data_IF_947778267049
#
_entry.id   IF_947778267049
#
_cell.length_a   1.000
_cell.length_b   1.000
_cell.length_c   1.000
_cell.angle_alpha   90.00
_cell.angle_beta   90.00
_cell.angle_gamma   90.00
#
_symmetry.space_group_name_H-M   'P 1'
#
loop_
_entity.id
_entity.type
_entity.pdbx_description
1 polymer ?
#
# COMPACT_ATOMS: atom_id res chain seq x y z
N UNK A 1 -6.28 1.47 13.32
CA UNK A 1 -5.74 2.84 13.53
C UNK A 1 -6.89 4.05 13.54
N UNK A 2 -6.52 5.23 14.35
CA UNK A 2 -7.89 6.07 14.51
C UNK A 2 -6.98 7.76 13.73
N UNK A 3 -6.30 7.92 13.51
CA UNK A 3 -5.80 9.45 12.73
C UNK A 3 -4.45 8.99 12.38
N UNK A 4 -4.32 10.18 11.06
CA UNK A 4 -2.85 9.59 10.59
C UNK A 4 -2.86 11.19 10.03
N UNK A 5 -1.64 11.95 10.48
CA UNK A 5 -0.78 13.12 10.41
C UNK A 5 -0.26 13.06 9.27
N UNK A 6 -1.10 14.08 8.07
CA UNK A 6 -0.85 14.87 6.92
C UNK A 6 0.41 15.37 6.96
N UNK A 7 1.67 15.44 6.38
CA UNK A 7 2.99 15.95 6.17
C UNK A 7 2.65 17.69 6.19
N UNK A 8 3.10 18.08 6.77
CA UNK A 8 2.68 19.52 6.69
C UNK A 8 3.75 20.74 5.27
N UNK A 9 2.78 21.22 5.01
CA UNK A 9 3.94 21.83 3.97
C UNK A 9 5.34 22.80 4.80
N UNK A 10 5.67 23.00 5.56
CA UNK A 10 7.05 23.36 5.87
C UNK A 10 8.27 22.31 6.07
N UNK A 11 7.47 20.89 6.69
CA UNK A 11 8.33 19.98 6.19
C UNK A 11 8.49 19.48 5.08
N UNK A 12 7.61 19.79 3.85
CA UNK A 12 8.00 19.31 2.52
C UNK A 12 8.33 20.27 1.84
N UNK A 13 8.50 21.63 2.15
CA UNK A 13 9.77 22.48 1.42
C UNK A 13 10.93 22.28 2.05
N UNK A 14 10.98 22.05 3.88
CA UNK A 14 12.49 21.82 4.49
C UNK A 14 12.96 20.62 3.63
N UNK A 15 12.58 19.46 3.54
CA UNK A 15 12.97 18.76 2.52
C UNK A 15 13.56 18.98 1.21
N UNK A 16 12.58 19.55 0.48
CA UNK A 16 13.23 19.75 -1.24
C UNK A 16 14.18 20.46 -0.93
N UNK A 17 14.07 21.75 -0.32
CA UNK A 17 15.67 22.78 0.23
C UNK A 17 16.50 21.81 0.56
N UNK A 18 16.34 20.93 1.28
CA UNK A 18 17.61 19.84 1.80
C UNK A 18 18.40 19.42 0.73
N UNK A 19 17.56 18.99 -0.40
CA UNK A 19 17.92 17.83 -1.24
C UNK A 19 18.71 18.97 -2.23
N UNK A 20 18.07 20.32 -2.75
CA UNK A 20 18.59 21.19 -3.69
C UNK A 20 20.07 21.42 -2.99
N UNK A 21 20.51 21.96 -1.98
CA UNK A 21 21.48 22.09 -1.35
C UNK A 21 22.39 20.87 -1.38
N UNK A 22 21.91 19.82 -1.02
CA UNK A 22 22.68 18.71 -1.39
C UNK A 22 23.21 18.20 -2.60
N UNK A 23 22.12 18.63 -3.74
CA UNK A 23 22.49 18.26 -5.22
C UNK A 23 23.74 19.56 -5.75
N UNK A 24 23.37 21.01 -5.22
CA UNK A 24 24.42 22.03 -5.24
C UNK A 24 25.77 21.80 -4.87
N UNK A 25 25.84 20.86 -3.26
CA UNK A 25 27.53 20.69 -3.12
C UNK A 25 28.20 19.44 -3.75
N UNK A 26 27.30 18.96 -4.52
CA UNK A 26 27.97 17.70 -5.51
C UNK A 26 28.18 18.26 -6.88
N UNK A 27 27.56 19.44 -7.14
CA UNK A 27 27.93 20.19 -8.66
C UNK A 27 26.60 19.21 -9.51
N UNK A 28 25.56 18.91 -8.60
CA UNK A 28 24.82 18.48 -9.57
C UNK A 28 23.36 19.15 -9.86
N UNK A 29 23.06 20.51 -10.31
CA UNK A 29 22.44 21.44 -10.12
C UNK A 29 21.84 20.88 -11.71
N UNK A 30 21.91 20.56 -12.72
CA UNK A 30 21.27 20.27 -14.13
C UNK A 30 19.74 18.97 -13.84
N UNK A 31 20.14 18.52 -12.85
CA UNK A 31 19.04 17.84 -12.68
C UNK A 31 17.82 18.30 -11.46
N UNK A 32 18.25 19.46 -11.08
CA UNK A 32 17.17 19.38 -10.58
C UNK A 32 15.67 19.96 -11.49
N UNK A 33 15.45 20.06 -12.87
CA UNK A 33 14.38 20.46 -13.13
C UNK A 33 14.06 18.54 -14.14
N UNK A 34 14.75 17.53 -13.33
CA UNK A 34 14.27 16.14 -13.25
C UNK A 34 13.50 15.48 -12.48
N UNK A 35 14.23 16.74 -11.02
CA UNK A 35 13.08 16.25 -9.90
C UNK A 35 11.50 16.50 -10.05
N UNK A 36 10.68 15.23 -10.55
CA UNK A 36 9.28 15.96 -11.12
C UNK A 36 7.98 15.13 -9.79
N UNK A 37 9.01 15.05 -8.41
CA UNK A 37 7.90 14.52 -7.31
C UNK A 37 8.21 14.32 -6.12
N UNK A 38 7.58 14.77 -5.07
CA UNK A 38 8.18 14.38 -3.60
C UNK A 38 7.53 13.44 -2.91
N UNK A 39 7.77 12.47 -2.36
CA UNK A 39 6.83 11.51 -1.66
C UNK A 39 6.47 12.18 -0.07
N UNK A 40 5.08 12.12 0.09
CA UNK A 40 4.27 12.83 1.60
C UNK A 40 3.26 12.03 2.18
N UNK A 41 3.05 12.28 2.89
CA UNK A 41 1.85 11.46 3.78
C UNK A 41 0.54 12.68 3.53
N UNK A 42 -0.65 12.40 2.64
CA UNK A 42 -2.08 12.83 2.40
C UNK A 42 -2.45 12.26 3.07
N UNK A 43 -2.70 11.30 4.32
CA UNK A 43 -3.62 11.25 5.03
C UNK A 43 -4.37 10.33 4.88
N UNK A 44 -3.69 8.88 4.12
CA UNK A 44 -4.13 7.79 3.50
C UNK A 44 -3.23 6.59 4.42
N UNK A 45 -4.00 6.01 4.77
CA UNK A 45 -3.12 4.10 4.93
C UNK A 45 -4.40 2.98 5.30
N UNK A 46 -4.01 1.85 5.55
CA UNK A 46 -4.57 0.66 5.99
C UNK A 46 -3.86 0.24 6.56
N UNK A 47 -4.17 -0.83 7.41
CA UNK A 47 -3.56 -1.99 8.33
C UNK A 47 -4.33 -3.04 8.29
N UNK A 48 -4.57 -3.76 9.22
CA UNK A 48 -5.36 -5.56 9.08
C UNK A 48 -6.85 -5.18 8.55
N UNK A 49 -7.78 -4.56 9.27
CA UNK A 49 -9.26 -4.44 9.05
C UNK A 49 -9.72 -2.98 8.89
N UNK A 50 -8.70 -2.16 8.95
CA UNK A 50 -9.13 -0.71 8.34
C UNK A 50 -8.71 -0.15 7.44
N UNK A 51 -9.37 1.23 7.21
CA UNK A 51 -8.94 2.16 5.57
C UNK A 51 -9.00 3.41 6.10
N UNK A 52 -8.00 3.95 6.49
CA UNK A 52 -7.71 5.73 6.87
C UNK A 52 -8.28 6.36 5.40
N UNK A 53 -9.49 6.58 4.91
CA UNK A 53 -9.89 7.17 4.11
C UNK A 53 -9.28 8.84 4.05
N UNK A 54 -8.98 8.75 2.54
CA UNK A 54 -8.22 10.79 2.12
C UNK A 54 -9.68 11.57 2.56
N UNK A 55 -8.62 12.80 3.31
CA UNK A 55 -9.58 14.04 3.43
C UNK A 55 -9.56 15.30 3.04
N UNK A 56 -9.95 15.64 2.27
CA UNK A 56 -9.42 16.66 1.28
C UNK A 56 -8.94 18.05 2.47
N UNK A 57 -9.86 18.14 2.95
CA UNK A 57 -9.72 19.22 3.82
C UNK A 57 -8.53 19.50 4.76
N UNK A 58 -7.97 18.34 4.97
CA UNK A 58 -6.79 18.09 5.87
C UNK A 58 -5.66 18.76 5.33
N UNK A 59 -5.40 18.36 3.58
CA UNK A 59 -4.62 18.07 2.89
C UNK A 59 -4.10 19.20 1.82
N UNK A 60 -5.22 20.28 2.00
CA UNK A 60 -5.32 21.53 1.50
C UNK A 60 -4.17 22.09 1.22
N UNK A 61 -3.57 22.49 2.49
CA UNK A 61 -2.45 23.92 2.67
C UNK A 61 -1.33 22.56 2.03
N UNK A 62 -0.95 21.44 2.19
CA UNK A 62 0.01 20.48 1.34
C UNK A 62 -0.02 20.79 -0.23
N UNK A 63 -1.16 20.12 -0.49
CA UNK A 63 -1.93 20.23 -1.92
C UNK A 63 -1.46 22.14 -2.68
N UNK A 64 -1.64 23.18 -1.87
CA UNK A 64 -1.41 24.53 -2.35
C UNK A 64 -0.24 24.64 -2.44
N UNK A 65 0.67 24.11 -1.82
CA UNK A 65 2.08 24.28 -1.08
C UNK A 65 2.52 24.26 -2.83
N UNK A 66 2.33 23.07 -3.71
CA UNK A 66 3.22 22.46 -4.37
C UNK A 66 2.89 23.17 -6.07
N UNK A 67 1.52 23.87 -6.09
CA UNK A 67 1.48 24.43 -6.80
C UNK A 67 2.27 25.94 -7.02
N UNK A 68 3.31 26.81 -5.88
CA UNK A 68 4.25 26.95 -6.33
C UNK A 68 5.79 26.34 -7.12
N UNK A 69 5.86 25.21 -7.59
CA UNK A 69 6.44 24.68 -7.97
C UNK A 69 5.98 24.05 -9.45
N UNK A 70 6.56 24.42 -10.65
CA UNK A 70 6.39 24.55 -12.32
C UNK A 70 6.51 23.26 -12.39
N UNK A 71 6.98 22.24 -12.11
CA UNK A 71 7.30 20.87 -12.33
C UNK A 71 7.09 19.61 -11.43
N UNK A 72 6.44 19.76 -10.03
CA UNK A 72 6.60 19.17 -9.04
C UNK A 72 4.98 18.91 -8.86
N UNK A 73 5.04 17.57 -8.68
CA UNK A 73 3.77 16.71 -7.69
C UNK A 73 4.08 15.83 -6.48
N UNK A 74 3.44 15.39 -6.15
CA UNK A 74 3.38 14.80 -5.09
C UNK A 74 2.96 12.97 -5.44
N UNK A 75 4.26 12.38 -5.10
CA UNK A 75 3.22 10.93 -4.78
C UNK A 75 2.91 9.66 -3.28
N UNK A 76 2.30 10.02 -3.82
CA UNK A 76 1.34 8.87 -2.46
C UNK A 76 1.55 7.54 -2.41
N UNK A 77 1.98 6.65 -1.13
CA UNK A 77 2.04 5.23 -1.11
C UNK A 77 0.95 5.21 -0.03
N UNK A 78 0.35 3.71 -0.55
CA UNK A 78 -0.57 3.42 0.47
C UNK A 78 -1.84 3.46 0.01
N UNK A 79 -2.32 4.09 -1.34
CA UNK A 79 -3.37 4.39 -1.86
C UNK A 79 -4.23 3.21 -1.67
N UNK A 80 -4.04 1.99 -1.84
CA UNK A 80 -4.74 0.70 -1.90
C UNK A 80 -6.25 0.71 -0.89
N UNK A 81 -6.86 -0.02 -1.49
CA UNK A 81 -8.17 0.24 -0.36
C UNK A 81 -9.13 1.74 -0.93
N UNK A 82 -8.40 2.51 -1.43
CA UNK A 82 -9.34 3.83 -1.36
C UNK A 82 -9.94 3.78 -2.29
N UNK A 83 -11.65 4.44 -2.08
CA UNK A 83 -12.78 4.68 -2.85
C UNK A 83 -12.31 5.31 -4.24
N UNK A 84 -13.01 5.07 -4.99
CA UNK A 84 -12.81 5.77 -6.88
C UNK A 84 -12.74 7.07 -6.75
N UNK A 85 -13.40 7.87 -5.62
CA UNK A 85 -14.14 8.83 -5.26
C UNK A 85 -12.50 9.61 -4.81
N UNK A 86 -12.28 9.18 -3.90
CA UNK A 86 -10.95 9.61 -3.20
C UNK A 86 -9.73 9.33 -3.85
N UNK A 87 -9.41 8.64 -4.39
CA UNK A 87 -8.32 8.25 -5.96
C UNK A 87 -8.31 9.15 -6.68
N UNK A 88 -9.79 9.75 -7.11
CA UNK A 88 -10.21 10.93 -8.17
C UNK A 88 -9.26 12.29 -7.30
N UNK A 89 -10.02 12.36 -5.94
CA UNK A 89 -9.71 13.37 -5.53
C UNK A 89 -8.03 13.81 -4.85
N UNK A 90 -7.24 12.91 -4.66
CA UNK A 90 -6.41 12.44 -4.73
C UNK A 90 -5.34 13.39 -5.84
N UNK A 91 -5.85 12.73 -7.16
CA UNK A 91 -5.05 13.35 -8.15
C UNK A 91 -5.55 15.06 -8.50
N UNK A 92 -6.76 14.96 -8.52
CA UNK A 92 -6.82 16.97 -8.17
C UNK A 92 -6.13 17.55 -7.05
N UNK A 93 -5.54 17.22 -6.25
CA UNK A 93 -5.28 17.82 -5.01
C UNK A 93 -3.59 17.89 -5.07
N UNK A 94 -3.26 17.50 -6.40
CA UNK A 94 -2.10 17.02 -6.80
C UNK A 94 -1.04 16.05 -6.87
N UNK A 95 -1.34 15.19 -5.74
CA UNK A 95 -1.00 13.78 -5.56
C UNK A 95 -1.19 13.01 -7.07
N UNK A 96 -0.31 13.31 -7.53
CA UNK A 96 -0.63 12.79 -9.55
C UNK A 96 0.19 11.17 -9.23
N UNK A 97 1.26 11.15 -8.45
CA UNK A 97 1.59 9.72 -8.31
C UNK A 97 0.95 9.00 -7.06
N UNK A 98 -0.07 7.87 -7.74
CA UNK A 98 -0.67 6.91 -6.70
C UNK A 98 0.15 5.61 -6.67
N UNK A 99 0.58 5.36 -5.58
CA UNK A 99 0.99 3.78 -5.56
C UNK A 99 0.66 2.73 -5.31
N UNK A 100 0.19 1.75 -6.16
CA UNK A 100 -0.80 0.85 -5.48
C UNK A 100 -0.10 -0.70 -5.94
N UNK A 101 -0.15 -1.63 -4.63
CA UNK A 101 0.23 -3.19 -4.49
C UNK A 101 -0.81 -3.85 -3.59
N UNK A 102 -0.76 -3.92 -2.40
CA UNK A 102 -1.24 -4.88 -1.50
C UNK A 102 -2.55 -5.21 -1.88
N UNK A 103 -3.33 -3.63 -2.60
CA UNK A 103 -5.03 -4.22 -3.22
C UNK A 103 -4.75 -5.15 -4.16
N UNK A 104 -4.03 -4.91 -4.95
CA UNK A 104 -3.81 -5.87 -6.82
C UNK A 104 -4.02 -7.22 -6.08
N UNK A 105 -2.67 -7.30 -5.33
CA UNK A 105 -1.98 -9.29 -4.83
C UNK A 105 -3.61 -9.59 -4.14
N UNK A 106 -4.48 -8.59 -3.06
CA UNK A 106 -5.49 -9.14 -2.32
C UNK A 106 -6.61 -9.40 -3.02
N UNK A 107 -7.00 -8.94 -4.06
CA UNK A 107 -7.83 -9.41 -5.22
C UNK A 107 -7.48 -10.27 -5.95
N UNK A 108 -6.39 -10.72 -6.38
CA UNK A 108 -5.80 -11.99 -6.91
C UNK A 108 -6.27 -13.08 -5.88
N UNK A 109 -5.86 -12.78 -4.29
CA UNK A 109 -5.96 -14.02 -3.39
C UNK A 109 -7.78 -13.95 -3.13
N UNK A 110 -8.46 -13.17 -3.02
CA UNK A 110 -10.06 -13.16 -2.93
C UNK A 110 -10.44 -14.37 -4.38
N UNK A 111 -9.71 -13.71 -5.53
CA UNK A 111 -10.45 -14.74 -6.90
C UNK A 111 -9.78 -15.84 -6.58
N UNK A 112 -8.17 -16.09 -6.30
CA UNK A 112 -7.97 -17.90 -6.41
C UNK A 112 -8.77 -18.67 -4.92
N UNK A 113 -9.02 -17.75 -3.64
CA UNK A 113 -9.98 -18.34 -3.15
C UNK A 113 -11.24 -19.16 -3.07
N UNK A 114 -11.88 -18.44 -4.23
CA UNK A 114 -13.09 -18.19 -4.46
C UNK A 114 -13.41 -19.44 -5.43
N UNK A 115 -12.14 -19.69 -6.77
CA UNK A 115 -11.92 -20.63 -7.18
C UNK A 115 -11.57 -21.95 -6.66
N UNK A 116 -10.76 -22.00 -5.31
CA UNK A 116 -10.48 -23.26 -4.99
C UNK A 116 -11.86 -23.67 -4.06
N UNK A 117 -13.32 -22.42 -3.53
CA UNK A 117 -14.35 -22.95 -2.86
C UNK A 117 -15.12 -23.93 -4.15
N UNK A 118 -14.81 -23.58 -5.22
CA UNK A 118 -15.37 -23.63 -6.51
C UNK A 118 -15.09 -25.52 -7.07
N UNK A 119 -13.69 -25.44 -6.95
CA UNK A 119 -13.17 -26.31 -6.93
C UNK A 119 -13.50 -27.73 -6.01
N UNK A 120 -13.61 -27.52 -4.49
CA UNK A 120 -14.20 -28.38 -4.26
C UNK A 120 -15.19 -28.73 -3.96
N UNK A 121 -16.60 -27.89 -4.79
CA UNK A 121 -17.74 -29.01 -5.20
C UNK A 121 -17.87 -28.75 -6.32
N UNK A 122 -17.16 -28.96 -7.41
CA UNK A 122 -16.82 -29.40 -8.83
C UNK A 122 -15.89 -30.34 -8.83
N UNK A 123 -14.83 -30.80 -8.18
CA UNK A 123 -14.38 -31.59 -8.54
C UNK A 123 -13.98 -32.75 -7.07
N UNK A 124 -14.14 -33.76 -7.72
CA UNK A 124 -13.71 -35.17 -6.71
C UNK A 124 -12.97 -34.61 -5.20
N UNK A 125 -12.94 -34.88 -4.19
CA UNK A 125 -12.01 -34.45 -3.16
C UNK A 125 -10.47 -35.07 -3.01
N UNK A 126 -10.08 -36.28 -3.77
CA UNK A 126 -9.09 -36.88 -4.03
C UNK A 126 -8.26 -36.30 -4.91
N UNK A 127 -8.93 -35.38 -6.18
CA UNK A 127 -8.16 -34.59 -7.19
C UNK A 127 -8.18 -33.51 -6.68
N UNK A 128 -8.61 -32.35 -5.54
CA UNK A 128 -8.85 -30.97 -5.62
C UNK A 128 -7.07 -30.65 -4.90
N UNK A 129 -6.98 -29.85 -5.25
CA UNK A 129 -5.56 -29.02 -5.17
C UNK A 129 -5.05 -28.55 -3.97
N UNK A 130 -6.42 -28.82 -3.09
CA UNK A 130 -5.51 -28.17 -1.53
C UNK A 130 -5.42 -26.84 -1.59
N UNK A 131 -5.11 -25.82 -2.39
CA UNK A 131 -4.58 -24.42 -2.20
C UNK A 131 -4.74 -23.67 -1.16
N UNK A 132 -5.62 -23.15 -0.04
CA UNK A 132 -5.96 -22.42 1.01
C UNK A 132 -5.26 -23.80 1.96
N UNK A 133 -5.20 -24.41 1.96
CA UNK A 133 -4.97 -25.78 3.05
C UNK A 133 -2.99 -25.72 3.04
N UNK A 134 -2.79 -25.60 1.66
CA UNK A 134 -1.43 -25.60 1.00
C UNK A 134 -1.03 -24.49 1.84
N UNK A 135 -1.35 -23.20 1.11
CA UNK A 135 -1.08 -21.69 1.53
C UNK A 135 -0.79 -21.99 3.26
N UNK A 136 -1.93 -22.29 3.59
CA UNK A 136 -1.91 -22.12 5.27
C UNK A 136 -0.52 -22.95 5.57
N UNK A 137 -0.06 -24.03 5.44
CA UNK A 137 0.89 -24.65 5.77
C UNK A 137 2.18 -24.07 5.54
N UNK A 138 2.51 -23.44 3.89
CA UNK A 138 3.04 -22.87 3.63
C UNK A 138 3.71 -21.49 5.06
N UNK A 139 2.42 -20.55 4.90
CA UNK A 139 2.78 -19.69 5.75
C UNK A 139 2.92 -19.95 7.20
N UNK A 140 2.41 -21.12 7.97
CA UNK A 140 2.72 -21.62 9.38
C UNK A 140 4.11 -22.14 9.24
N UNK A 141 4.77 -22.81 8.45
CA UNK A 141 6.51 -23.61 8.51
C UNK A 141 7.48 -22.19 8.34
N UNK A 142 6.95 -21.25 7.48
CA UNK A 142 8.04 -19.86 7.01
C UNK A 142 7.14 -18.51 7.58
N UNK A 143 6.76 -18.43 8.80
CA UNK A 143 6.35 -17.05 9.34
C UNK A 143 7.00 -15.94 9.29
N UNK A 144 8.24 -15.65 8.73
CA UNK A 144 9.23 -14.23 8.49
C UNK A 144 8.35 -13.20 7.87
N UNK A 145 7.62 -13.91 6.86
CA UNK A 145 7.03 -12.87 6.15
C UNK A 145 5.89 -12.04 6.91
N UNK A 146 4.84 -12.75 7.96
CA UNK A 146 3.95 -11.93 8.70
C UNK A 146 3.81 -11.97 10.47
N UNK A 147 5.22 -12.97 10.90
CA UNK A 147 4.71 -12.99 12.38
C UNK A 147 5.10 -11.34 12.92
N UNK A 148 5.50 -10.60 12.16
CA UNK A 148 6.01 -9.29 12.56
C UNK A 148 4.54 -8.13 12.46
N UNK A 149 3.77 -8.37 11.68
CA UNK A 149 2.62 -8.11 11.57
C UNK A 149 1.40 -8.53 11.97
N UNK A 150 1.09 -9.84 12.00
CA UNK A 150 -0.01 -10.60 12.96
C UNK A 150 0.17 -10.70 14.20
N UNK A 151 -0.74 -10.00 14.75
CA UNK A 151 -0.78 -10.07 16.33
C UNK A 151 -2.16 -10.84 16.88
N UNK A 152 -2.32 -11.04 17.88
CA UNK A 152 -2.97 -12.14 19.32
C UNK A 152 -2.97 -13.37 18.89
N UNK A 153 -4.19 -13.89 19.09
CA UNK A 153 -4.37 -15.34 19.35
C UNK A 153 -4.09 -16.16 18.03
N UNK A 154 -4.09 -18.01 18.64
CA UNK A 154 -4.20 -18.27 17.08
C UNK A 154 -5.11 -18.48 16.16
N UNK A 155 -6.50 -17.80 16.81
CA UNK A 155 -7.84 -17.54 15.22
C UNK A 155 -7.52 -16.31 14.75
N UNK A 156 -6.43 -15.37 15.49
CA UNK A 156 -6.82 -14.20 15.15
C UNK A 156 -5.56 -13.94 14.16
N UNK A 157 -4.46 -14.64 14.21
CA UNK A 157 -3.34 -14.85 13.47
C UNK A 157 -3.94 -15.81 12.18
N UNK A 158 -4.82 -16.49 11.95
CA UNK A 158 -4.91 -17.32 11.68
C UNK A 158 -5.72 -16.80 10.40
N UNK A 159 -7.20 -15.59 11.00
CA UNK A 159 -7.55 -15.35 10.09
C UNK A 159 -7.10 -13.59 9.40
N UNK A 160 -5.84 -13.09 10.04
CA UNK A 160 -4.58 -12.28 9.39
C UNK A 160 -4.28 -12.47 8.14
N UNK A 161 -3.99 -14.54 8.45
CA UNK A 161 -3.30 -14.81 7.09
C UNK A 161 -4.17 -14.87 5.82
N UNK A 162 -5.43 -15.04 5.77
CA UNK A 162 -6.27 -15.20 4.92
C UNK A 162 -7.10 -14.34 4.63
N UNK A 163 -7.16 -13.07 5.39
CA UNK A 163 -8.09 -11.56 5.28
C UNK A 163 -7.40 -10.43 5.44
N UNK A 164 -6.36 -10.29 6.05
CA UNK A 164 -5.45 -9.18 6.24
C UNK A 164 -5.57 -8.14 5.04
N UNK A 165 -5.55 -6.60 4.97
CA UNK A 165 -5.73 -5.97 3.80
C UNK A 165 -4.19 -5.67 4.27
N UNK A 166 -3.38 -5.90 4.96
CA UNK A 166 -1.95 -6.24 4.77
C UNK A 166 -1.11 -6.83 4.28
N UNK A 167 -1.91 -8.08 3.00
CA UNK A 167 -1.85 -9.02 2.49
C UNK A 167 -0.33 -9.53 2.17
N UNK A 168 0.42 -9.54 3.45
CA UNK A 168 1.29 -10.41 4.06
C UNK A 168 1.60 -11.96 2.82
N UNK A 169 0.20 -12.80 2.58
CA UNK A 169 0.52 -13.81 1.62
C UNK A 169 1.08 -13.51 0.27
N UNK A 170 1.10 -12.20 -0.07
CA UNK A 170 1.81 -12.06 -1.60
C UNK A 170 2.90 -12.63 -1.84
N UNK A 171 4.20 -12.88 -0.62
CA UNK A 171 4.86 -13.03 -0.69
C UNK A 171 5.39 -14.54 -0.51
N UNK A 172 4.08 -15.47 -0.54
CA UNK A 172 3.94 -16.52 -0.60
C UNK A 172 3.42 -17.37 -2.46
N UNK A 173 2.91 -16.43 -3.08
CA UNK A 173 3.11 -17.08 -4.04
C UNK A 173 3.87 -17.43 -5.20
N UNK A 174 5.02 -17.02 -5.32
CA UNK A 174 5.93 -17.69 -5.81
C UNK A 174 6.70 -18.81 -4.94
N UNK A 175 6.25 -19.37 -3.98
CA UNK A 175 6.60 -20.65 -3.58
C UNK A 175 6.71 -21.99 -4.31
N UNK A 176 7.03 -22.55 -4.37
CA UNK A 176 6.62 -23.88 -5.38
C UNK A 176 5.76 -24.72 -4.88
N UNK A 177 5.31 -24.85 -3.94
CA UNK A 177 4.34 -25.82 -3.44
C UNK A 177 2.99 -24.78 -3.51
N UNK A 178 3.02 -23.75 -3.46
CA UNK A 178 1.49 -23.22 -3.87
C UNK A 178 1.50 -23.03 -5.58
#
# INVERSE_FOLDING_TARGET
>A
LSELAVTTPDAARATLEAHRHAFEKQGLNAIWPRIIALVVQPGVEFDHTNVIDYQPAKATALSQMVENYETLIFEAHSTDYQTPQSLRQLVIDHFAILKVGPALTFALREALFSLAAIEEELVPAKACSGLRQVLENVMLDRPEYWQSHYHGDGNARRLARGYSYSDRVRYYWPDSQI
#
